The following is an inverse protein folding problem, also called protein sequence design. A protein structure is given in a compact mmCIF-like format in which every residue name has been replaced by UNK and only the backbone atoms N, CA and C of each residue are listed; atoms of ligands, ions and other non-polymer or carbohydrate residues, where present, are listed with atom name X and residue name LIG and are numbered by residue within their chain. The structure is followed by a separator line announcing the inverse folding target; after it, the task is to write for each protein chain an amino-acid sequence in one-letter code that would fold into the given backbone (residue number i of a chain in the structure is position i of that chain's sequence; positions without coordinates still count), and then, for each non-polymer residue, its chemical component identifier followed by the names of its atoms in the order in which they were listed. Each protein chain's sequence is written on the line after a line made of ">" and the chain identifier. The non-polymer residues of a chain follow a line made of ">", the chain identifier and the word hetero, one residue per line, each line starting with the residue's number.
data_IF_770923547826
#
_entry.id   IF_770923547826
#
_cell.length_a   1.000
_cell.length_b   1.000
_cell.length_c   1.000
_cell.angle_alpha   90.00
_cell.angle_beta   90.00
_cell.angle_gamma   90.00
#
_symmetry.space_group_name_H-M   'P 1'
#
loop_
_entity.id
_entity.type
_entity.pdbx_description
1 polymer ?
#
# COMPACT_ATOMS: atom_id res chain seq x y z
N UNK A 1 -9.64 -9.41 -9.05
CA UNK A 1 -9.49 -8.65 -7.59
C UNK A 1 -8.25 -8.03 -6.78
N UNK A 2 -8.32 -6.81 -6.52
CA UNK A 2 -6.97 -5.84 -6.56
C UNK A 2 -6.62 -6.08 -5.17
N UNK A 3 -5.87 -5.81 -4.33
CA UNK A 3 -5.86 -5.75 -2.52
C UNK A 3 -4.70 -4.56 -2.49
N UNK A 4 -4.82 -3.69 -1.75
CA UNK A 4 -3.53 -3.10 -1.15
C UNK A 4 -2.98 -3.70 0.03
N UNK A 5 -1.45 -4.56 0.27
CA UNK A 5 -0.87 -5.05 1.04
C UNK A 5 -0.02 -3.86 1.40
N UNK A 6 0.07 -4.11 2.86
CA UNK A 6 1.54 -3.23 3.55
C UNK A 6 2.78 -4.54 3.97
N UNK A 7 3.58 -4.68 3.10
CA UNK A 7 3.95 -5.75 3.05
C UNK A 7 4.89 -5.98 3.86
N UNK A 8 5.39 -4.80 4.24
CA UNK A 8 6.36 -5.04 5.65
C UNK A 8 5.89 -5.31 6.83
N UNK A 9 4.26 -5.45 7.03
CA UNK A 9 3.60 -5.91 7.99
C UNK A 9 2.50 -7.01 7.91
N UNK A 10 2.74 -7.66 6.44
CA UNK A 10 1.77 -8.55 5.65
C UNK A 10 0.17 -8.02 6.39
N UNK A 11 0.16 -6.78 5.88
CA UNK A 11 -1.31 -6.59 6.62
C UNK A 11 -2.03 -5.93 5.57
N UNK A 12 -3.17 -6.48 4.88
CA UNK A 12 -4.44 -6.10 3.63
C UNK A 12 -4.85 -5.03 3.90
N UNK A 13 -4.86 -3.56 3.59
CA UNK A 13 -5.32 -2.13 3.57
C UNK A 13 -6.22 -2.25 2.88
N UNK A 14 -7.52 -3.11 2.35
CA UNK A 14 -8.75 -3.04 1.77
C UNK A 14 -8.79 -3.98 0.38
N UNK A 15 -10.00 -3.94 -0.12
CA UNK A 15 -10.19 -4.79 -1.61
C UNK A 15 -10.67 -3.89 -2.38
N UNK A 16 -10.55 -3.77 -3.84
CA UNK A 16 -11.30 -3.17 -4.61
C UNK A 16 -11.64 -3.90 -5.77
N UNK A 17 -12.13 -3.33 -6.60
CA UNK A 17 -12.46 -3.98 -8.14
C UNK A 17 -11.59 -3.32 -9.09
N UNK A 18 -11.19 -2.18 -9.07
CA UNK A 18 -10.19 -1.38 -10.40
C UNK A 18 -8.98 -0.61 -9.99
N UNK A 19 -8.25 -0.45 -10.46
CA UNK A 19 -6.66 -0.05 -10.00
C UNK A 19 -7.07 1.29 -9.57
N UNK A 20 -7.72 2.09 -10.53
CA UNK A 20 -7.94 3.65 -10.13
C UNK A 20 -8.48 3.64 -8.38
N UNK A 21 -9.80 2.15 -8.38
CA UNK A 21 -9.88 2.60 -6.52
C UNK A 21 -8.96 2.54 -5.83
N UNK A 22 -8.30 1.71 -5.98
CA UNK A 22 -7.06 1.22 -4.95
C UNK A 22 -5.87 2.59 -5.45
N UNK A 23 -6.14 2.97 -6.20
CA UNK A 23 -4.58 4.08 -6.30
C UNK A 23 -5.26 5.71 -5.49
N UNK A 24 -6.47 5.73 -5.67
CA UNK A 24 -7.05 6.73 -5.20
C UNK A 24 -7.21 6.88 -3.44
N UNK A 25 -7.44 5.55 -2.83
CA UNK A 25 -6.70 5.00 -1.61
C UNK A 25 -5.55 5.48 -1.02
N UNK A 26 -4.51 5.41 -1.79
CA UNK A 26 -3.01 5.49 -1.17
C UNK A 26 -2.66 6.94 -1.80
N UNK A 27 -3.55 7.59 -2.67
CA UNK A 27 -3.05 9.29 -3.39
C UNK A 27 -3.00 10.04 -1.64
N UNK A 28 -4.16 10.35 -0.93
CA UNK A 28 -3.82 10.79 0.46
C UNK A 28 -3.12 10.47 1.61
N UNK A 29 -2.51 9.35 1.22
CA UNK A 29 -1.46 8.54 2.30
C UNK A 29 -0.25 8.82 2.13
N UNK A 30 0.39 9.40 0.78
CA UNK A 30 1.41 10.11 0.35
C UNK A 30 1.48 11.81 0.71
N UNK A 31 0.02 12.35 1.18
CA UNK A 31 0.84 13.36 1.79
C UNK A 31 0.99 13.52 3.27
N UNK A 32 0.51 12.48 4.11
CA UNK A 32 0.39 11.88 5.43
C UNK A 32 2.26 11.44 6.12
N UNK A 33 2.18 12.54 7.15
CA UNK A 33 3.56 11.65 7.61
C UNK A 33 3.79 10.15 8.25
N UNK A 34 4.58 9.81 7.58
CA UNK A 34 5.10 8.26 7.78
C UNK A 34 4.80 7.79 9.55
N UNK A 35 4.45 8.46 10.41
CA UNK A 35 4.63 8.69 11.75
C UNK A 35 2.93 8.80 12.38
N UNK A 36 2.08 9.38 11.29
CA UNK A 36 0.66 10.02 11.40
C UNK A 36 -0.45 8.69 10.90
N UNK A 37 -1.42 8.82 11.67
CA UNK A 37 -2.05 8.22 11.24
C UNK A 37 -2.49 8.28 9.44
N UNK A 38 -2.77 7.59 8.58
CA UNK A 38 -2.94 5.66 8.67
C UNK A 38 -1.28 5.52 8.74
N UNK A 39 -0.59 6.15 8.27
CA UNK A 39 0.78 5.20 7.81
C UNK A 39 1.77 4.95 9.03
N UNK A 40 1.68 5.71 10.56
CA UNK A 40 1.81 4.77 11.54
C UNK A 40 1.82 3.43 11.74
N UNK A 41 2.98 2.59 11.37
CA UNK A 41 3.05 0.95 11.38
C UNK A 41 2.58 0.72 12.52
N UNK A 42 1.69 -0.91 12.87
CA UNK A 42 1.44 -1.25 13.48
C UNK A 42 2.48 -1.63 14.85
N UNK A 43 3.68 -1.80 14.64
CA UNK A 43 4.97 -2.60 15.38
C UNK A 43 5.18 -1.01 16.27
N UNK A 44 4.97 0.41 15.87
CA UNK A 44 5.43 1.25 16.63
C UNK A 44 7.00 1.46 17.14
N UNK A 45 7.61 0.76 15.76
CA UNK A 45 9.20 1.51 15.94
C UNK A 45 9.16 3.11 15.24
N UNK A 46 9.81 3.61 15.84
CA UNK A 46 10.27 5.13 15.05
C UNK A 46 11.17 4.94 13.86
N UNK A 47 11.60 3.96 13.78
CA UNK A 47 12.44 3.64 11.62
C UNK A 47 11.24 2.87 10.75
N UNK A 48 10.27 2.35 11.48
CA UNK A 48 9.69 1.68 10.46
C UNK A 48 8.49 2.42 9.68
N UNK A 49 8.04 2.11 8.50
CA UNK A 49 7.34 2.79 7.74
C UNK A 49 6.49 1.71 7.35
N UNK A 50 5.63 2.17 6.08
CA UNK A 50 4.67 1.15 5.40
C UNK A 50 5.07 1.45 4.20
N UNK A 51 5.02 0.12 3.29
CA UNK A 51 5.41 -0.41 1.76
C UNK A 51 3.65 -0.58 1.83
N UNK A 52 3.34 -0.10 0.67
CA UNK A 52 1.72 -0.16 0.07
C UNK A 52 2.01 -0.71 -0.89
N UNK A 53 1.63 -2.02 -1.21
CA UNK A 53 2.09 -2.48 -2.74
C UNK A 53 0.58 -2.64 -3.03
N UNK A 54 0.06 -2.69 -4.58
CA UNK A 54 -1.39 -3.06 -5.20
C UNK A 54 -0.90 -4.62 -5.81
N UNK A 55 -1.42 -5.79 -5.47
CA UNK A 55 -2.02 -7.22 -6.01
C UNK A 55 -2.96 -7.11 -6.63
N UNK A 56 -2.99 -7.29 -7.94
CA UNK A 56 -3.99 -7.93 -8.69
C UNK A 56 -3.99 -9.97 -8.78
N UNK A 57 -4.88 -10.30 -8.44
CA UNK A 57 -5.14 -11.59 -8.62
C UNK A 57 -6.78 -12.24 -9.30
N UNK A 58 -6.76 -12.87 -9.56
CA UNK A 58 -7.63 -13.82 -10.58
C UNK A 58 -8.03 -14.78 -9.28
N UNK A 59 -9.22 -14.23 -8.83
CA UNK A 59 -10.44 -14.65 -8.23
C UNK A 59 -11.48 -15.90 -8.78
N UNK A 60 -11.38 -16.41 -10.09
CA UNK A 60 -12.21 -17.08 -10.82
C UNK A 60 -12.26 -18.08 -10.51
N UNK A 61 -10.64 -19.05 -10.21
CA UNK A 61 -10.26 -20.21 -9.70
C UNK A 61 -9.28 -20.14 -8.61
N UNK A 62 -9.37 -21.58 -7.76
CA UNK A 62 -8.81 -21.98 -6.67
C UNK A 62 -7.71 -22.88 -6.65
N UNK A 63 -6.53 -22.82 -6.14
CA UNK A 63 -6.38 -21.02 -5.48
C UNK A 63 -6.30 -20.21 -6.40
N UNK A 64 -6.49 -18.70 -6.24
CA UNK A 64 -6.05 -17.44 -6.47
C UNK A 64 -4.97 -18.00 -7.22
N UNK A 65 -4.57 -17.56 -8.55
CA UNK A 65 -3.32 -16.62 -9.04
C UNK A 65 -3.38 -15.35 -8.98
N UNK A 66 -2.12 -15.22 -8.51
CA UNK A 66 -1.24 -13.21 -8.91
C UNK A 66 -0.88 -13.13 -10.07
N UNK A 67 -2.00 -12.33 -10.60
CA UNK A 67 -1.36 -11.75 -12.37
C UNK A 67 -0.74 -11.02 -11.78
N UNK A 68 -0.94 -9.94 -10.76
CA UNK A 68 0.56 -8.57 -11.00
C UNK A 68 1.03 -8.16 -9.61
N UNK A 69 2.03 -7.61 -9.20
CA UNK A 69 2.59 -6.73 -7.69
C UNK A 69 2.95 -5.76 -8.66
N UNK A 70 2.31 -4.90 -7.84
CA UNK A 70 3.25 -3.21 -7.92
C UNK A 70 3.34 -2.38 -7.12
N UNK A 71 4.33 -1.71 -6.57
CA UNK A 71 5.03 -1.07 -5.50
C UNK A 71 4.26 0.92 -5.87
N UNK A 72 2.71 0.81 -5.57
CA UNK A 72 2.43 2.53 -5.50
C UNK A 72 3.39 3.14 -5.19
N UNK A 73 3.14 2.36 -3.51
CA UNK A 73 3.31 3.64 -2.29
C UNK A 73 4.55 3.28 -1.49
N UNK A 74 5.72 4.07 -1.04
CA UNK A 74 6.46 3.29 -0.14
C UNK A 74 6.42 4.83 0.78
N UNK A 75 6.64 4.70 2.15
CA UNK A 75 6.73 5.48 2.97
C UNK A 75 7.34 5.36 4.11
N UNK A 76 8.84 5.78 4.08
CA UNK A 76 9.64 5.48 5.19
C UNK A 76 10.14 6.26 6.55
N UNK A 77 10.73 6.01 7.72
CA UNK A 77 11.39 7.41 8.01
C UNK A 77 12.64 8.33 6.84
N UNK A 78 12.43 9.01 6.60
CA UNK A 78 12.84 9.96 5.88
C UNK A 78 11.98 9.65 4.23
N UNK A 79 11.09 9.91 4.38
CA UNK A 79 9.85 10.59 2.52
C UNK A 79 9.98 11.81 2.63
N UNK A 80 11.18 12.74 2.78
CA UNK A 80 11.24 14.26 2.20
C UNK A 80 11.36 14.08 0.77
N UNK A 81 10.87 13.73 -0.59
CA UNK A 81 11.18 13.71 -1.80
C UNK A 81 10.05 13.83 -2.51
N UNK A 82 10.08 15.16 -3.24
CA UNK A 82 9.23 15.60 -3.59
C UNK A 82 8.29 14.90 -4.72
N UNK A 83 6.88 14.59 -5.02
CA UNK A 83 6.20 15.02 -6.34
C UNK A 83 6.77 15.78 -7.28
N UNK A 84 7.42 14.43 -8.44
CA UNK A 84 8.20 15.42 -9.50
C UNK A 84 7.50 15.23 -10.80
N UNK A 85 6.77 16.23 -10.84
CA UNK A 85 5.74 16.63 -12.17
C UNK A 85 6.29 16.04 -13.39
#
# INVERSE_FOLDING_TARGET
>A
MLVIEDELHAEHQGRFQTRQQALAELQPLAAIRWNEAPNHPPCGKRHCGRRYELIESDDSATPRAELSRTLPLEILLRACSGFRT
#
